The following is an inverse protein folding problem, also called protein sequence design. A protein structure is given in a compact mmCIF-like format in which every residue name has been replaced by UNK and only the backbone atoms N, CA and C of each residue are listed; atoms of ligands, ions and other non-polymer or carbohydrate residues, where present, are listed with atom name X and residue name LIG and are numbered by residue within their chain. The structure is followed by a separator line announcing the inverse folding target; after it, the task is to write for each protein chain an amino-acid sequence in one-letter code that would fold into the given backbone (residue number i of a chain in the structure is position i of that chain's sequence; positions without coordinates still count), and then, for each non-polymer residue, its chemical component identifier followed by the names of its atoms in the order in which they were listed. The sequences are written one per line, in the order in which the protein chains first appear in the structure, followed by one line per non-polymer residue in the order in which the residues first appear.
data_IF_462684600728
#
_entry.id   IF_462684600728
#
_cell.length_a   1.000
_cell.length_b   1.000
_cell.length_c   1.000
_cell.angle_alpha   90.00
_cell.angle_beta   90.00
_cell.angle_gamma   90.00
#
_symmetry.space_group_name_H-M   'P 1'
#
loop_
_entity.id
_entity.type
_entity.pdbx_description
1 polymer ?
#
# COMPACT_ATOMS: atom_id res chain seq x y z
N UNK A 1 -50.75 82.47 3.97
CA UNK A 1 -49.77 83.36 4.41
C UNK A 1 -48.94 82.72 2.71
N UNK A 2 -48.29 83.29 2.03
CA UNK A 2 -47.04 83.85 1.17
C UNK A 2 -45.85 82.94 2.04
N UNK A 3 -45.66 82.56 0.70
CA UNK A 3 -44.81 82.80 -0.71
C UNK A 3 -43.95 81.61 -1.45
N UNK A 4 -44.15 81.59 -2.96
CA UNK A 4 -42.57 80.12 -3.56
C UNK A 4 -41.60 80.46 -3.71
N UNK A 5 -41.17 79.74 -4.13
CA UNK A 5 -40.22 79.69 -5.19
C UNK A 5 -38.35 80.55 -4.88
N UNK A 6 -37.43 80.12 -5.05
CA UNK A 6 -36.98 79.67 -6.85
C UNK A 6 -36.32 77.98 -6.91
N UNK A 7 -36.54 77.64 -7.93
CA UNK A 7 -35.62 76.24 -8.20
C UNK A 7 -34.11 76.59 -8.85
N UNK A 8 -33.15 75.56 -9.08
CA UNK A 8 -32.06 75.46 -10.21
C UNK A 8 -31.28 74.46 -9.19
N UNK A 9 -30.95 73.30 -10.35
CA UNK A 9 -29.31 72.75 -10.40
C UNK A 9 -29.63 71.10 -10.27
N UNK A 10 -29.52 71.03 -11.66
CA UNK A 10 -29.41 69.49 -12.51
C UNK A 10 -28.52 68.36 -11.40
N UNK A 11 -28.54 67.09 -12.13
CA UNK A 11 -28.53 65.87 -11.41
C UNK A 11 -29.02 64.87 -12.58
N UNK A 12 -28.87 64.51 -13.90
CA UNK A 12 -29.53 63.20 -14.46
C UNK A 12 -28.89 61.74 -13.95
N UNK A 13 -30.63 61.58 -13.10
CA UNK A 13 -30.62 59.97 -13.29
C UNK A 13 -31.01 59.37 -14.59
N UNK A 14 -29.89 58.15 -14.37
CA UNK A 14 -30.53 57.15 -15.27
C UNK A 14 -30.48 55.58 -14.40
N UNK A 15 -32.16 55.24 -15.20
CA UNK A 15 -33.02 54.43 -14.02
C UNK A 15 -32.75 52.72 -13.45
N UNK A 16 -32.93 53.01 -12.68
CA UNK A 16 -32.70 51.25 -12.28
C UNK A 16 -34.15 50.63 -12.48
N UNK A 17 -33.86 49.68 -13.00
CA UNK A 17 -34.86 48.24 -13.39
C UNK A 17 -34.85 47.36 -12.38
N UNK A 18 -35.31 46.95 -11.53
CA UNK A 18 -35.54 45.47 -11.07
C UNK A 18 -36.61 44.42 -12.09
N UNK A 19 -36.74 43.37 -11.91
CA UNK A 19 -36.44 42.15 -12.71
C UNK A 19 -37.29 41.01 -13.70
N UNK A 20 -36.56 40.61 -14.37
CA UNK A 20 -36.78 38.95 -14.50
C UNK A 20 -36.65 38.32 -15.05
N UNK A 21 -35.95 37.34 -14.67
CA UNK A 21 -35.62 35.81 -15.15
C UNK A 21 -35.08 35.42 -16.16
N UNK A 22 -33.64 34.88 -16.18
CA UNK A 22 -33.28 34.63 -17.36
C UNK A 22 -32.30 33.99 -17.11
N UNK A 23 -32.28 32.40 -17.48
CA UNK A 23 -31.28 31.47 -16.84
C UNK A 23 -30.21 31.19 -18.13
N UNK A 24 -29.16 31.31 -17.48
CA UNK A 24 -27.92 31.11 -18.23
C UNK A 24 -26.69 30.43 -17.59
N UNK A 25 -26.47 29.55 -18.70
CA UNK A 25 -25.12 28.27 -17.94
C UNK A 25 -24.06 29.02 -16.99
N UNK A 26 -23.54 28.24 -16.14
CA UNK A 26 -22.21 28.01 -15.69
C UNK A 26 -21.06 27.20 -16.39
N UNK A 27 -20.36 28.37 -17.07
CA UNK A 27 -18.86 27.23 -17.59
C UNK A 27 -18.07 26.58 -16.30
N UNK A 28 -17.32 25.79 -16.98
CA UNK A 28 -16.63 24.83 -15.89
C UNK A 28 -15.75 25.68 -15.11
N UNK A 29 -15.77 26.27 -13.56
CA UNK A 29 -14.95 26.34 -12.56
C UNK A 29 -13.82 25.63 -12.78
N UNK A 30 -12.34 26.34 -13.13
CA UNK A 30 -10.98 25.83 -12.75
C UNK A 30 -10.91 25.76 -11.86
N UNK A 31 -10.97 24.93 -10.68
CA UNK A 31 -10.33 24.86 -9.42
C UNK A 31 -9.06 24.35 -9.59
N UNK A 32 -7.83 24.98 -9.45
CA UNK A 32 -6.52 24.74 -9.12
C UNK A 32 -6.50 23.28 -7.70
N UNK A 33 -6.57 22.11 -7.65
CA UNK A 33 -6.43 20.86 -7.12
C UNK A 33 -5.38 21.45 -6.25
N UNK A 34 -4.53 21.76 -4.95
CA UNK A 34 -3.77 21.60 -4.42
C UNK A 34 -3.31 20.48 -4.65
N UNK A 35 -2.04 20.49 -5.08
CA UNK A 35 -0.97 19.27 -5.25
C UNK A 35 -1.32 18.01 -3.72
N UNK A 36 -1.28 17.19 -4.01
CA UNK A 36 -1.78 15.69 -3.66
C UNK A 36 -0.78 16.45 -2.75
N UNK A 37 1.10 16.10 -2.64
CA UNK A 37 1.86 16.31 -1.53
C UNK A 37 1.67 17.05 -0.22
N UNK A 38 1.33 18.24 -0.41
CA UNK A 38 0.36 19.52 0.10
C UNK A 38 -0.19 18.19 1.53
N UNK A 39 -1.32 17.93 1.02
CA UNK A 39 -2.28 17.00 1.61
C UNK A 39 -2.33 16.13 2.71
N UNK A 40 -0.81 15.14 1.68
CA UNK A 40 -0.69 14.34 2.51
C UNK A 40 0.68 14.52 4.27
N UNK A 41 0.95 16.11 3.36
CA UNK A 41 2.37 16.40 4.52
C UNK A 41 1.36 17.03 6.18
N UNK A 42 0.13 17.63 5.68
CA UNK A 42 -0.60 18.36 6.52
C UNK A 42 -1.40 16.64 7.17
N UNK A 43 -1.87 15.62 6.58
CA UNK A 43 -2.25 14.32 7.03
C UNK A 43 -0.89 13.62 7.95
N UNK A 44 -0.20 14.33 8.57
CA UNK A 44 1.47 13.39 9.11
C UNK A 44 1.69 13.47 10.00
N UNK A 45 0.74 14.81 10.59
CA UNK A 45 1.33 15.29 12.13
C UNK A 45 0.63 14.34 13.42
N UNK A 46 -0.76 14.28 13.02
CA UNK A 46 -1.34 13.09 13.81
C UNK A 46 -0.72 11.66 14.29
N UNK A 47 -0.47 10.74 12.95
CA UNK A 47 0.25 9.72 13.12
C UNK A 47 1.57 10.15 13.28
N UNK A 48 2.33 10.63 13.05
CA UNK A 48 3.88 10.95 14.13
C UNK A 48 3.97 10.34 15.50
N UNK A 49 2.89 11.36 16.46
CA UNK A 49 2.66 11.07 17.52
C UNK A 49 1.31 9.75 17.71
N UNK A 50 0.81 9.00 17.03
CA UNK A 50 0.04 7.90 17.29
C UNK A 50 1.01 6.37 17.37
N UNK A 51 1.21 6.33 18.76
CA UNK A 51 1.95 5.06 19.77
C UNK A 51 1.02 4.02 19.86
N UNK A 52 1.44 2.84 19.27
CA UNK A 52 0.43 1.37 19.58
C UNK A 52 0.22 1.62 20.99
N UNK A 53 -0.99 1.06 21.91
CA UNK A 53 -0.46 0.39 23.13
C UNK A 53 0.25 -0.48 23.34
N UNK A 54 0.03 -1.27 22.86
CA UNK A 54 0.93 -2.50 22.69
C UNK A 54 2.53 -2.77 22.59
N UNK A 55 3.16 -2.83 23.69
CA UNK A 55 4.62 -2.77 24.14
C UNK A 55 5.32 -3.93 24.27
N UNK A 56 6.68 -4.37 23.83
CA UNK A 56 7.68 -5.64 23.76
C UNK A 56 8.48 -5.11 23.28
N UNK A 57 9.34 -6.52 23.44
CA UNK A 57 10.93 -6.30 22.47
C UNK A 57 10.77 -8.19 21.96
N UNK A 58 11.75 -8.08 20.67
CA UNK A 58 11.36 -9.42 19.64
C UNK A 58 12.84 -9.66 19.84
N UNK A 59 12.75 -11.13 20.59
CA UNK A 59 14.28 -11.45 20.56
C UNK A 59 14.69 -11.90 19.02
N UNK A 60 15.94 -11.41 18.60
CA UNK A 60 16.48 -11.75 17.71
C UNK A 60 16.34 -13.31 16.62
N UNK A 61 16.44 -14.02 17.82
CA UNK A 61 16.19 -15.59 17.39
C UNK A 61 14.82 -16.06 16.95
N UNK A 62 13.56 -15.21 17.26
CA UNK A 62 12.61 -15.25 16.58
C UNK A 62 12.31 -14.76 15.03
N UNK A 63 13.27 -14.36 14.54
CA UNK A 63 13.32 -13.96 13.42
C UNK A 63 13.72 -14.88 12.09
N UNK A 64 12.20 -15.63 11.59
CA UNK A 64 12.28 -16.31 10.36
C UNK A 64 13.65 -15.91 9.55
N UNK A 65 14.68 -16.63 9.69
CA UNK A 65 16.07 -16.36 8.65
C UNK A 65 16.17 -17.20 7.16
N UNK A 66 14.91 -17.76 7.10
CA UNK A 66 14.88 -18.48 6.22
C UNK A 66 13.11 -19.02 5.80
N UNK A 67 12.50 -19.05 4.59
CA UNK A 67 11.55 -20.08 4.52
C UNK A 67 10.90 -21.25 4.74
N UNK A 68 9.46 -21.59 5.34
CA UNK A 68 8.93 -22.63 6.10
C UNK A 68 9.80 -23.87 5.13
N UNK A 69 9.78 -23.93 3.55
CA UNK A 69 9.89 -24.94 2.96
C UNK A 69 11.98 -25.27 2.93
N UNK A 70 12.54 -24.47 3.40
CA UNK A 70 13.91 -24.26 3.89
C UNK A 70 13.90 -25.13 5.22
N UNK A 71 13.13 -24.91 6.05
CA UNK A 71 13.09 -25.66 7.29
C UNK A 71 12.17 -26.81 7.43
N UNK A 72 11.86 -27.44 6.66
CA UNK A 72 11.69 -28.94 6.08
C UNK A 72 9.87 -29.17 6.63
N UNK A 73 9.32 -27.38 6.26
CA UNK A 73 7.76 -27.31 6.20
C UNK A 73 7.14 -26.94 4.86
N UNK A 74 5.84 -27.44 4.63
CA UNK A 74 5.13 -26.78 3.54
C UNK A 74 4.64 -25.31 4.36
N UNK A 75 4.49 -24.27 3.04
CA UNK A 75 3.95 -23.31 3.25
C UNK A 75 3.22 -22.92 4.18
N UNK A 76 2.08 -23.72 4.67
CA UNK A 76 0.82 -23.75 5.00
C UNK A 76 1.11 -24.39 6.51
N UNK A 77 1.73 -25.18 6.69
CA UNK A 77 2.20 -25.40 7.92
C UNK A 77 3.17 -24.72 9.25
N UNK A 78 3.72 -23.30 8.47
CA UNK A 78 3.35 -22.48 9.63
C UNK A 78 2.50 -22.40 10.85
N UNK A 79 2.69 -21.88 12.08
CA UNK A 79 2.00 -21.44 13.37
C UNK A 79 1.02 -20.75 12.75
N UNK A 80 0.20 -20.97 13.74
CA UNK A 80 -1.44 -20.15 13.32
C UNK A 80 -2.14 -19.55 14.95
N UNK A 81 -1.80 -18.68 15.40
CA UNK A 81 -2.50 -18.02 16.89
C UNK A 81 -3.70 -17.39 16.47
N UNK A 82 -4.69 -18.27 17.13
CA UNK A 82 -6.13 -17.58 16.65
C UNK A 82 -6.65 -16.56 17.87
N UNK A 83 -6.27 -15.50 17.44
CA UNK A 83 -6.61 -14.71 19.49
C UNK A 83 -7.98 -13.84 19.14
N UNK A 84 -9.30 -14.87 19.52
CA UNK A 84 -10.82 -14.03 19.49
C UNK A 84 -10.87 -13.56 20.61
N UNK A 85 -12.06 -12.45 20.51
CA UNK A 85 -12.64 -11.76 21.63
C UNK A 85 -13.35 -12.45 22.72
N UNK A 86 -12.75 -12.50 23.89
CA UNK A 86 -14.43 -13.19 24.87
C UNK A 86 -13.76 -14.96 24.98
N UNK A 87 -12.66 -15.06 24.30
CA UNK A 87 -12.22 -16.73 24.06
C UNK A 87 -10.81 -17.00 24.60
N UNK A 88 -10.46 -18.08 25.05
CA UNK A 88 -8.86 -18.42 25.20
C UNK A 88 -7.96 -18.34 23.64
N UNK A 89 -7.05 -18.28 23.69
CA UNK A 89 -5.98 -17.97 22.95
C UNK A 89 -5.86 -19.68 22.34
N UNK A 90 -5.96 -19.92 21.17
CA UNK A 90 -5.72 -21.08 20.30
C UNK A 90 -4.36 -21.61 19.33
N UNK A 91 -3.47 -22.12 19.73
CA UNK A 91 -2.76 -22.25 18.52
C UNK A 91 -2.92 -23.89 17.80
N UNK A 92 -2.49 -23.23 16.39
CA UNK A 92 -2.80 -24.46 15.39
C UNK A 92 -1.35 -23.97 14.35
N UNK A 93 -1.86 -25.03 13.24
CA UNK A 93 -1.15 -24.93 12.09
C UNK A 93 -1.73 -23.91 11.20
N UNK A 94 -1.66 -23.18 10.16
CA UNK A 94 -2.02 -22.33 9.21
C UNK A 94 -3.11 -23.24 8.40
N UNK A 95 -2.94 -24.53 8.44
CA UNK A 95 -3.91 -25.44 7.70
C UNK A 95 -5.34 -25.51 9.01
N UNK A 96 -5.28 -25.05 9.45
CA UNK A 96 -6.22 -24.86 10.94
C UNK A 96 -7.25 -23.44 10.81
N UNK A 97 -6.68 -22.51 9.74
CA UNK A 97 -7.66 -21.44 9.51
C UNK A 97 -9.08 -21.77 8.84
N UNK A 98 -9.37 -22.44 8.15
CA UNK A 98 -10.75 -23.07 7.92
C UNK A 98 -11.57 -23.42 9.05
N UNK A 99 -11.18 -23.82 10.11
CA UNK A 99 -11.78 -24.19 11.44
C UNK A 99 -11.70 -23.07 12.38
N UNK A 100 -11.08 -21.63 12.30
CA UNK A 100 -11.14 -20.83 13.14
C UNK A 100 -12.56 -19.96 12.68
N UNK A 101 -12.99 -19.83 11.15
CA UNK A 101 -13.96 -19.32 10.48
C UNK A 101 -15.16 -19.83 10.85
N UNK A 102 -16.42 -19.27 10.59
CA UNK A 102 -17.70 -19.65 10.93
C UNK A 102 -18.42 -19.33 9.14
N UNK A 103 -19.23 -20.41 8.38
CA UNK A 103 -19.90 -20.28 7.18
C UNK A 103 -20.43 -19.17 7.14
N UNK A 104 -20.37 -17.95 5.65
CA UNK A 104 -20.84 -16.76 6.06
C UNK A 104 -19.57 -15.72 5.73
N UNK A 105 -18.90 -16.42 6.65
CA UNK A 105 -17.53 -15.28 7.08
C UNK A 105 -17.09 -15.34 5.18
N UNK A 106 -15.75 -14.34 5.13
CA UNK A 106 -15.41 -13.93 4.03
C UNK A 106 -13.85 -13.20 4.36
N UNK A 107 -13.28 -13.91 3.40
CA UNK A 107 -11.77 -14.11 3.30
C UNK A 107 -11.63 -13.08 2.11
N UNK A 108 -10.84 -11.88 2.42
CA UNK A 108 -10.32 -11.02 1.50
C UNK A 108 -8.79 -10.92 0.80
N UNK A 109 -8.17 -11.35 -0.12
CA UNK A 109 -6.89 -11.48 -0.21
C UNK A 109 -6.43 -10.51 -1.13
N UNK A 110 -5.18 -10.05 -1.00
CA UNK A 110 -4.09 -9.49 -2.12
C UNK A 110 -3.71 -10.29 -3.33
N UNK A 111 -3.85 -9.98 -4.17
CA UNK A 111 -3.31 -11.03 -5.50
C UNK A 111 -2.30 -10.08 -6.43
N UNK A 112 -1.95 -9.20 -5.61
CA UNK A 112 -0.48 -8.59 -6.24
C UNK A 112 0.70 -9.80 -6.61
N UNK A 113 1.66 -9.90 -7.40
CA UNK A 113 2.50 -10.74 -7.68
C UNK A 113 4.06 -9.85 -6.57
N UNK A 114 4.31 -10.61 -6.89
CA UNK A 114 5.89 -10.01 -6.17
C UNK A 114 6.78 -9.95 -7.68
N UNK A 115 7.42 -8.59 -8.01
CA UNK A 115 8.59 -8.39 -8.52
C UNK A 115 9.81 -8.73 -8.66
N UNK A 116 10.94 -9.25 -9.02
CA UNK A 116 12.20 -9.38 -8.45
C UNK A 116 12.64 -7.73 -8.95
N UNK A 117 12.42 -7.11 -7.94
CA UNK A 117 12.45 -5.67 -7.96
C UNK A 117 13.85 -4.60 -7.32
N UNK A 118 15.02 -6.29 -7.34
CA UNK A 118 16.29 -5.59 -7.06
C UNK A 118 17.23 -5.64 -8.23
N UNK A 119 18.27 -4.97 -8.73
CA UNK A 119 18.92 -4.65 -9.96
C UNK A 119 20.46 -4.60 -9.44
N UNK A 120 21.00 -4.95 -9.47
CA UNK A 120 22.61 -5.04 -9.47
C UNK A 120 23.46 -3.76 -10.56
N UNK A 121 23.75 -2.72 -9.91
CA UNK A 121 24.51 -1.80 -10.65
C UNK A 121 25.75 -1.35 -10.35
N UNK A 122 26.00 -0.84 -11.41
CA UNK A 122 27.50 0.11 -10.93
C UNK A 122 26.94 2.28 -11.37
N UNK A 123 27.60 2.48 -10.23
CA UNK A 123 27.08 4.75 -10.41
C UNK A 123 28.34 4.85 -11.57
N UNK A 124 28.28 5.89 -11.66
CA UNK A 124 29.47 6.78 -12.42
C UNK A 124 30.68 6.79 -11.80
N UNK A 125 30.65 6.75 -11.05
CA UNK A 125 31.82 6.98 -9.91
C UNK A 125 32.45 5.16 -9.64
N UNK A 126 31.83 4.67 -10.53
CA UNK A 126 32.74 3.12 -10.62
C UNK A 126 32.24 2.41 -8.97
N UNK A 127 31.33 2.80 -8.26
CA UNK A 127 31.13 2.19 -7.10
C UNK A 127 29.73 1.17 -7.21
N UNK A 128 29.74 -0.10 -6.76
CA UNK A 128 28.50 -1.04 -6.90
C UNK A 128 27.65 -0.75 -6.14
N UNK A 129 26.03 -0.71 -6.59
CA UNK A 129 25.13 -0.51 -5.70
C UNK A 129 23.71 -1.24 -6.52
N UNK A 130 22.70 -1.65 -5.74
CA UNK A 130 21.46 -1.95 -5.58
C UNK A 130 20.74 -0.92 -6.00
N UNK A 131 19.89 -1.42 -7.15
CA UNK A 131 18.40 -0.16 -7.57
C UNK A 131 17.33 -1.10 -6.98
N UNK A 132 16.94 -1.19 -5.55
CA UNK A 132 15.39 -1.63 -5.61
C UNK A 132 14.17 -0.46 -6.44
N UNK A 133 13.36 -1.35 -7.28
CA UNK A 133 12.21 -0.46 -8.05
C UNK A 133 11.07 -0.88 -7.22
N UNK A 134 10.23 0.52 -6.73
CA UNK A 134 9.00 0.55 -5.60
C UNK A 134 8.09 0.32 -6.44
N UNK A 135 8.03 1.23 -7.58
CA UNK A 135 7.27 1.13 -8.46
C UNK A 135 6.70 2.56 -9.28
N UNK A 136 5.52 2.81 -9.95
CA UNK A 136 5.34 3.69 -10.86
C UNK A 136 5.31 4.51 -9.63
N UNK A 137 5.62 6.05 -10.19
CA UNK A 137 5.68 7.37 -9.97
C UNK A 137 4.13 7.67 -9.59
N UNK A 138 3.56 8.26 -8.42
CA UNK A 138 2.54 8.36 -8.15
C UNK A 138 1.65 9.73 -9.08
N UNK A 139 2.90 10.70 -9.20
CA UNK A 139 2.58 11.55 -9.83
C UNK A 139 3.12 11.10 -11.65
N UNK A 140 3.35 10.89 -11.41
CA UNK A 140 4.00 10.85 -12.93
C UNK A 140 3.25 10.78 -14.18
N UNK A 141 2.07 10.14 -14.21
CA UNK A 141 0.78 10.00 -15.21
C UNK A 141 1.14 8.16 -15.49
N UNK A 142 -0.64 7.73 -15.68
CA UNK A 142 -0.17 6.24 -16.20
C UNK A 142 0.75 5.96 -17.30
N UNK A 143 1.85 5.28 -17.71
CA UNK A 143 3.22 4.78 -18.01
C UNK A 143 2.86 3.54 -18.48
N UNK A 144 1.96 2.94 -17.80
CA UNK A 144 1.79 1.02 -18.11
C UNK A 144 0.54 1.05 -18.66
N UNK A 145 0.38 1.59 -20.15
CA UNK A 145 -0.82 0.99 -21.16
C UNK A 145 -1.31 1.87 -22.09
N UNK A 146 -1.32 2.14 -22.76
CA UNK A 146 -2.31 3.18 -23.68
C UNK A 146 -1.82 3.57 -24.80
N UNK A 147 -1.48 3.64 -26.24
CA UNK A 147 -1.72 4.35 -27.26
C UNK A 147 -1.27 5.49 -28.05
N UNK A 148 -0.15 5.70 -28.14
CA UNK A 148 0.53 7.00 -28.45
C UNK A 148 -0.28 7.60 -30.26
N UNK A 149 -1.64 7.86 -29.88
CA UNK A 149 -2.40 8.71 -30.55
C UNK A 149 -3.22 9.35 -30.39
N UNK A 150 -2.90 11.06 -30.22
CA UNK A 150 -2.94 12.11 -29.68
C UNK A 150 -2.48 13.34 -29.93
N UNK A 151 -2.37 14.50 -30.41
CA UNK A 151 -1.75 16.07 -30.47
C UNK A 151 -0.79 16.24 -29.57
N UNK A 152 0.35 16.22 -30.96
CA UNK A 152 1.76 17.01 -31.02
C UNK A 152 0.74 18.71 -30.83
N UNK A 153 1.09 19.18 -28.85
CA UNK A 153 0.83 20.40 -28.94
C UNK A 153 2.37 20.89 -28.09
N UNK A 154 2.73 22.15 -28.24
CA UNK A 154 4.23 22.51 -28.14
C UNK A 154 4.00 22.73 -26.80
N UNK A 155 4.84 21.88 -25.87
CA UNK A 155 4.72 22.24 -23.97
C UNK A 155 6.03 21.76 -23.44
N UNK A 156 6.18 22.52 -23.00
CA UNK A 156 8.28 22.79 -22.05
C UNK A 156 8.88 21.68 -21.96
N UNK A 157 10.20 21.53 -21.58
CA UNK A 157 11.11 20.60 -21.17
C UNK A 157 10.84 19.50 -19.43
N UNK A 158 9.44 20.00 -19.23
CA UNK A 158 8.99 19.28 -18.19
C UNK A 158 7.81 17.62 -18.42
N UNK A 159 7.36 18.10 -19.35
CA UNK A 159 6.31 17.39 -19.23
C UNK A 159 6.60 15.62 -20.36
N UNK A 160 7.62 15.81 -20.69
CA UNK A 160 8.56 14.18 -21.89
C UNK A 160 8.79 13.41 -20.11
N UNK A 161 9.52 14.31 -19.39
CA UNK A 161 10.03 13.38 -18.33
C UNK A 161 9.11 12.85 -17.05
N UNK A 162 7.67 13.06 -17.44
CA UNK A 162 6.84 12.67 -16.61
C UNK A 162 6.61 11.11 -16.82
N UNK A 163 6.63 11.17 -18.18
CA UNK A 163 5.83 9.48 -18.69
C UNK A 163 7.03 8.49 -18.70
N UNK A 164 6.59 7.53 -17.63
CA UNK A 164 7.30 6.19 -17.06
C UNK A 164 7.93 6.47 -16.26
N UNK A 165 8.34 7.71 -15.02
CA UNK A 165 8.98 7.67 -14.09
C UNK A 165 8.46 6.46 -13.24
N UNK A 166 9.61 5.82 -12.36
CA UNK A 166 9.60 4.82 -11.37
C UNK A 166 10.24 5.68 -9.81
N UNK A 167 9.59 5.18 -8.55
CA UNK A 167 10.28 5.53 -7.28
C UNK A 167 11.35 4.55 -6.98
N UNK A 168 12.24 4.49 -7.02
CA UNK A 168 14.07 3.74 -6.68
C UNK A 168 14.26 3.86 -5.81
N UNK A 169 14.80 3.12 -4.91
CA UNK A 169 15.90 3.48 -3.37
C UNK A 169 17.50 2.64 -3.53
N UNK A 170 18.32 3.62 -3.55
CA UNK A 170 19.47 2.83 -3.68
C UNK A 170 20.24 2.09 -2.65
N UNK A 171 20.69 1.48 -3.00
CA UNK A 171 21.63 0.59 -1.59
C UNK A 171 22.70 -0.05 -2.12
N UNK A 172 23.22 -0.27 -1.21
CA UNK A 172 25.23 -1.05 -1.39
C UNK A 172 24.59 -2.66 -1.34
N UNK A 173 25.94 -3.23 -1.95
CA UNK A 173 25.72 -4.69 -2.24
C UNK A 173 25.58 -5.31 -0.97
N UNK A 174 25.33 -4.69 0.56
CA UNK A 174 25.67 -4.88 1.84
C UNK A 174 23.88 -4.73 2.63
N UNK A 175 23.70 -4.02 1.40
CA UNK A 175 21.97 -3.47 2.11
C UNK A 175 21.57 -2.35 2.75
N UNK A 176 23.13 -1.64 2.61
CA UNK A 176 23.21 -0.64 3.60
C UNK A 176 22.73 0.56 2.42
N UNK A 177 21.99 1.51 3.27
CA UNK A 177 21.18 3.36 2.24
C UNK A 177 22.39 3.72 1.94
N UNK A 178 21.81 4.39 0.58
CA UNK A 178 23.20 5.28 -0.55
C UNK A 178 22.04 6.05 -0.05
N UNK A 179 22.92 7.00 0.68
CA UNK A 179 22.32 8.63 1.14
C UNK A 179 22.91 9.62 0.30
N UNK A 180 24.53 9.02 -0.66
CA UNK A 180 24.38 10.61 -1.08
C UNK A 180 24.59 10.16 -2.61
N UNK A 181 23.05 9.92 -3.12
CA UNK A 181 22.53 9.68 -4.33
C UNK A 181 22.30 11.47 -4.70
N UNK A 182 22.41 11.65 -6.21
CA UNK A 182 22.21 12.64 -6.58
C UNK A 182 21.35 12.97 -7.87
N UNK A 183 20.23 14.01 -8.22
CA UNK A 183 20.10 14.58 -9.30
C UNK A 183 20.79 14.82 -10.66
N UNK A 184 19.95 14.03 -11.70
CA UNK A 184 21.08 14.11 -12.57
C UNK A 184 22.02 12.67 -13.04
N UNK A 185 22.33 11.87 -11.88
CA UNK A 185 23.45 10.54 -11.81
C UNK A 185 22.89 9.54 -12.20
N UNK A 186 23.62 8.86 -13.28
CA UNK A 186 23.28 7.48 -13.67
C UNK A 186 24.19 6.42 -13.33
N UNK A 187 23.51 5.47 -13.02
CA UNK A 187 23.43 3.77 -12.76
C UNK A 187 23.61 2.76 -14.09
N UNK A 188 24.62 2.55 -14.29
CA UNK A 188 24.89 1.66 -14.80
C UNK A 188 24.06 -0.05 -14.83
N UNK A 189 23.38 -0.47 -15.70
CA UNK A 189 22.54 -1.68 -14.97
C UNK A 189 23.08 -2.31 -16.10
N UNK A 190 22.49 -4.19 -15.82
CA UNK A 190 22.48 -5.55 -17.02
C UNK A 190 21.55 -4.81 -18.33
N UNK A 191 22.37 -5.91 -19.08
CA UNK A 191 22.26 -5.52 -20.79
C UNK A 191 22.17 -4.04 -21.23
N UNK A 192 23.18 -2.98 -20.53
CA UNK A 192 23.52 -1.70 -20.92
C UNK A 192 22.68 -0.97 -20.63
N UNK A 193 21.58 -1.29 -19.90
CA UNK A 193 20.42 -0.04 -19.63
C UNK A 193 20.96 0.63 -18.45
N UNK A 194 20.74 1.89 -18.47
CA UNK A 194 20.94 3.15 -17.39
C UNK A 194 20.08 3.70 -17.03
N UNK A 195 19.78 4.08 -15.60
CA UNK A 195 18.79 4.61 -14.91
C UNK A 195 19.51 6.24 -14.47
N UNK A 196 18.31 6.83 -14.79
CA UNK A 196 19.03 7.82 -14.34
C UNK A 196 17.96 8.95 -12.94
N UNK A 197 18.87 9.25 -12.18
CA UNK A 197 17.93 9.60 -10.69
C UNK A 197 17.51 11.05 -11.34
N UNK A 198 16.12 11.30 -11.41
CA UNK A 198 15.52 12.78 -11.71
C UNK A 198 15.24 14.13 -10.72
N UNK A 199 14.67 13.74 -9.42
CA UNK A 199 14.72 14.03 -8.28
C UNK A 199 14.62 12.93 -7.01
N UNK A 200 14.93 13.74 -6.14
CA UNK A 200 13.87 13.24 -4.83
C UNK A 200 12.79 13.13 -4.31
N UNK A 201 11.92 11.62 -3.56
CA UNK A 201 10.85 11.26 -3.59
C UNK A 201 10.57 11.27 -2.49
N UNK A 202 9.54 12.09 -1.62
CA UNK A 202 8.46 12.15 -2.24
C UNK A 202 8.66 13.92 -3.06
N UNK A 203 9.51 14.45 -2.21
CA UNK A 203 10.04 16.00 -2.87
C UNK A 203 10.73 16.30 -3.70
N UNK A 204 10.42 17.09 -4.75
CA UNK A 204 10.77 17.34 -6.22
C UNK A 204 11.69 18.04 -5.96
N UNK A 205 11.72 19.09 -5.30
CA UNK A 205 12.00 19.97 -4.40
C UNK A 205 14.44 19.35 -4.57
N UNK A 206 14.09 18.09 -4.05
CA UNK A 206 15.38 17.94 -3.03
C UNK A 206 16.30 17.17 -4.16
N UNK A 207 17.23 17.53 -4.21
CA UNK A 207 18.52 17.32 -5.63
C UNK A 207 19.95 16.83 -4.67
N UNK A 208 19.81 16.36 -3.38
CA UNK A 208 20.97 15.63 -3.12
C UNK A 208 20.63 14.99 -1.82
N UNK A 209 20.82 14.39 -1.10
CA UNK A 209 20.73 13.30 -0.20
C UNK A 209 19.60 12.56 0.38
N UNK A 210 18.68 12.01 -0.78
CA UNK A 210 17.70 11.87 -0.44
C UNK A 210 17.26 10.02 -0.30
N UNK A 211 16.74 9.62 0.56
CA UNK A 211 16.20 8.18 0.69
C UNK A 211 15.68 7.65 -0.48
N UNK A 212 14.75 8.27 -0.96
CA UNK A 212 13.99 7.57 -2.43
C UNK A 212 14.03 8.47 -3.57
N UNK A 213 14.10 8.08 -5.26
CA UNK A 213 14.56 8.61 -6.10
C UNK A 213 13.28 8.24 -7.00
N UNK A 214 12.80 9.50 -7.52
CA UNK A 214 12.22 9.92 -8.77
C UNK A 214 13.02 9.30 -10.04
N UNK A 215 13.14 8.36 -11.26
CA UNK A 215 13.63 7.86 -11.73
C UNK A 215 13.42 7.71 -13.11
N UNK A 216 14.18 7.61 -14.06
CA UNK A 216 13.91 6.88 -15.50
C UNK A 216 14.29 6.09 -16.08
N UNK A 217 13.74 4.86 -16.63
CA UNK A 217 14.74 3.80 -17.05
C UNK A 217 14.07 2.66 -18.35
N UNK A 218 14.25 3.56 -19.28
CA UNK A 218 14.18 3.64 -20.76
C UNK A 218 14.97 1.99 -21.04
N UNK A 219 13.56 1.21 -21.19
CA UNK A 219 14.15 -0.80 -21.39
C UNK A 219 13.36 -0.86 -22.77
N UNK A 220 13.57 -1.57 -23.55
CA UNK A 220 13.06 -2.04 -24.04
C UNK A 220 12.25 -4.03 -23.86
N UNK A 221 11.00 -3.41 -24.42
CA UNK A 221 9.75 -4.60 -23.91
C UNK A 221 9.20 -3.79 -22.94
N UNK A 222 9.73 -2.98 -22.39
CA UNK A 222 8.81 -2.40 -20.65
C UNK A 222 9.93 -2.83 -19.50
N UNK A 223 9.69 -2.24 -18.56
CA UNK A 223 10.13 -2.45 -17.09
C UNK A 223 9.34 -3.74 -17.04
N UNK A 224 8.48 -4.26 -16.89
CA UNK A 224 8.25 -5.60 -15.81
C UNK A 224 8.84 -6.86 -16.85
N UNK A 225 9.00 -6.75 -17.52
CA UNK A 225 10.05 -7.40 -18.72
C UNK A 225 11.42 -7.70 -18.72
N UNK A 226 11.88 -6.52 -18.07
CA UNK A 226 13.31 -6.13 -17.88
C UNK A 226 13.69 -6.80 -16.34
N UNK A 227 12.57 -6.22 -15.52
CA UNK A 227 12.81 -6.74 -14.35
C UNK A 227 13.04 -8.66 -14.22
N UNK A 228 12.05 -9.15 -15.17
CA UNK A 228 11.69 -10.52 -15.06
C UNK A 228 12.66 -10.83 -15.59
N UNK A 229 13.65 -10.61 -16.15
CA UNK A 229 14.76 -11.06 -17.42
C UNK A 229 16.15 -10.90 -16.37
N UNK A 230 16.66 -9.80 -15.52
CA UNK A 230 17.72 -9.49 -14.79
C UNK A 230 17.19 -8.92 -13.60
N UNK A 231 16.21 -8.99 -13.11
CA UNK A 231 16.21 -8.59 -11.63
C UNK A 231 15.94 -9.70 -10.60
N UNK A 232 16.83 -9.72 -8.99
CA UNK A 232 16.32 -10.44 -8.04
C UNK A 232 15.08 -10.14 -7.02
N UNK A 233 14.28 -11.15 -6.72
CA UNK A 233 13.67 -10.24 -5.47
C UNK A 233 14.76 -9.30 -4.17
N UNK A 234 13.70 -8.82 -3.88
CA UNK A 234 14.26 -7.99 -2.67
C UNK A 234 14.84 -8.66 -1.38
N UNK A 235 15.43 -8.57 -1.29
CA UNK A 235 16.43 -9.54 0.08
C UNK A 235 16.53 -8.32 1.05
N UNK A 236 15.97 -8.72 2.24
CA UNK A 236 16.25 -7.88 3.59
C UNK A 236 17.21 -9.09 4.57
N UNK A 237 17.79 -7.83 5.09
CA UNK A 237 19.70 -8.33 5.66
C UNK A 237 19.12 -9.51 6.80
N UNK A 238 17.93 -9.68 7.22
CA UNK A 238 18.15 -10.90 8.42
C UNK A 238 17.86 -12.42 7.66
N UNK A 239 17.82 -12.33 5.85
CA UNK A 239 17.95 -13.88 5.54
C UNK A 239 19.08 -14.23 5.38
N UNK A 240 19.74 -15.42 5.38
CA UNK A 240 20.76 -16.11 5.44
C UNK A 240 21.61 -15.96 3.86
N UNK A 241 20.40 -16.23 3.14
CA UNK A 241 21.30 -16.42 2.02
C UNK A 241 19.91 -15.84 0.67
N UNK A 242 20.49 -15.31 -0.55
CA UNK A 242 18.89 -15.14 -1.49
C UNK A 242 18.08 -16.52 -1.72
N UNK A 243 17.11 -15.69 -1.66
CA UNK A 243 15.68 -17.19 -2.38
C UNK A 243 15.01 -16.94 -3.51
N UNK A 244 14.70 -17.86 -4.28
CA UNK A 244 14.07 -18.06 -5.85
C UNK A 244 13.15 -17.29 -6.02
N UNK A 245 12.41 -16.88 -6.70
CA UNK A 245 11.17 -15.43 -6.36
C UNK A 245 10.01 -16.52 -6.24
N UNK A 246 10.14 -17.99 -6.54
CA UNK A 246 8.56 -18.61 -6.24
C UNK A 246 8.72 -18.65 -4.42
N UNK A 247 9.84 -18.43 -3.93
CA UNK A 247 9.68 -18.58 -2.54
C UNK A 247 8.95 -17.36 -1.52
N UNK A 248 8.85 -16.13 -2.50
CA UNK A 248 7.83 -15.19 -2.42
C UNK A 248 6.62 -15.32 -2.95
N UNK A 249 6.55 -15.90 -3.72
CA UNK A 249 5.37 -15.77 -4.44
C UNK A 249 3.96 -16.49 -4.18
N UNK A 250 2.95 -15.90 -4.02
CA UNK A 250 1.82 -16.46 -3.29
C UNK A 250 0.75 -17.10 -4.28
N UNK A 251 0.25 -18.49 -4.01
CA UNK A 251 -0.61 -19.25 -4.42
C UNK A 251 -1.73 -18.21 -5.32
N UNK A 252 -2.55 -17.47 -4.71
CA UNK A 252 -3.56 -16.75 -5.23
C UNK A 252 -3.16 -15.32 -5.94
N UNK A 253 -1.75 -15.32 -6.26
CA UNK A 253 -1.12 -13.84 -6.49
C UNK A 253 -1.48 -14.58 -8.12
N UNK A 254 -1.94 -13.05 -8.82
CA UNK A 254 -2.67 -12.63 -10.56
C UNK A 254 -1.18 -12.01 -11.02
N UNK A 255 -1.22 -11.98 -12.07
CA UNK A 255 -0.33 -11.29 -12.83
C UNK A 255 -1.28 -10.86 -14.20
N UNK A 256 -1.32 -9.46 -14.09
CA UNK A 256 -1.80 -8.42 -15.64
C UNK A 256 -0.70 -8.41 -16.13
N UNK A 257 -0.26 -8.82 -17.74
CA UNK A 257 0.69 -8.61 -18.51
C UNK A 257 0.70 -7.28 -19.12
N UNK A 258 2.25 -7.26 -19.01
CA UNK A 258 2.41 -5.59 -18.96
C UNK A 258 2.54 -4.81 -17.58
N UNK A 259 1.94 -4.99 -16.62
CA UNK A 259 1.77 -4.34 -15.45
C UNK A 259 2.75 -4.78 -14.57
N UNK A 260 3.75 -3.39 -13.79
CA UNK A 260 4.32 -3.99 -12.50
C UNK A 260 3.51 -3.90 -11.57
N UNK A 261 4.02 -4.97 -10.80
CA UNK A 261 3.67 -5.93 -9.82
C UNK A 261 4.08 -5.24 -8.16
N UNK A 262 3.70 -5.76 -6.93
CA UNK A 262 4.32 -5.24 -6.18
C UNK A 262 5.77 -5.72 -5.79
N UNK A 263 6.60 -4.66 -5.06
CA UNK A 263 8.03 -4.97 -4.71
C UNK A 263 8.25 -5.90 -3.54
N UNK A 264 6.99 -5.79 -2.91
CA UNK A 264 6.99 -6.81 -1.45
C UNK A 264 6.18 -7.62 -1.67
N UNK A 265 6.50 -9.00 -1.13
CA UNK A 265 5.66 -10.03 -0.85
C UNK A 265 4.44 -9.73 -0.39
N UNK A 266 2.99 -9.97 -0.66
CA UNK A 266 1.59 -10.03 0.17
C UNK A 266 2.28 -11.33 1.44
N UNK A 267 3.08 -10.94 2.69
CA UNK A 267 3.54 -11.79 3.49
C UNK A 267 2.64 -12.91 4.60
N UNK A 268 1.25 -12.28 4.72
CA UNK A 268 0.31 -12.83 5.69
C UNK A 268 -0.46 -13.59 4.59
N UNK A 269 -0.68 -13.68 3.37
CA UNK A 269 -1.31 -14.56 2.04
C UNK A 269 -0.03 -15.53 1.86
N UNK A 270 1.01 -15.65 2.30
CA UNK A 270 2.21 -16.45 1.80
C UNK A 270 1.66 -17.40 2.08
N UNK A 271 1.05 -18.27 3.32
CA UNK A 271 0.87 -19.29 4.21
C UNK A 271 -0.66 -20.30 3.48
N UNK A 272 -1.04 -19.01 2.41
CA UNK A 272 -1.98 -20.02 1.48
C UNK A 272 -1.88 -20.81 0.79
N UNK A 273 -2.66 -22.07 0.51
CA UNK A 273 -2.32 -23.36 0.09
C UNK A 273 -3.78 -23.49 -0.71
N UNK A 274 -3.36 -24.35 -1.79
CA UNK A 274 -5.30 -24.84 -2.12
C UNK A 274 -5.55 -25.62 -1.63
N UNK A 275 -5.12 -26.53 -0.95
CA UNK A 275 -5.67 -27.42 0.95
C UNK A 275 -6.48 -26.15 1.32
N UNK A 276 -5.73 -25.36 2.03
CA UNK A 276 -6.32 -24.11 3.11
C UNK A 276 -7.65 -23.69 2.30
N UNK A 277 -7.55 -23.30 1.24
CA UNK A 277 -8.62 -22.29 -0.09
C UNK A 277 -9.85 -23.63 0.00
N UNK A 278 -9.28 -25.42 -0.19
CA UNK A 278 -10.78 -25.75 -0.29
C UNK A 278 -11.04 -26.13 0.58
N UNK A 279 -10.29 -26.01 2.29
CA UNK A 279 -11.26 -26.42 3.19
C UNK A 279 -12.03 -24.78 3.15
N UNK A 280 -11.93 -23.91 3.11
CA UNK A 280 -12.07 -22.43 3.41
C UNK A 280 -13.46 -23.00 2.60
N UNK A 281 -13.47 -23.67 1.51
CA UNK A 281 -14.71 -23.48 0.68
C UNK A 281 -15.68 -24.46 0.89
N UNK A 282 -15.02 -25.90 1.49
CA UNK A 282 -16.03 -26.46 2.32
C UNK A 282 -16.87 -26.11 3.22
N UNK A 283 -16.14 -25.20 4.21
CA UNK A 283 -17.11 -24.71 5.52
C UNK A 283 -17.82 -23.67 5.09
N UNK A 284 -18.21 -23.15 4.02
CA UNK A 284 -18.69 -21.92 3.51
C UNK A 284 -18.29 -20.94 3.40
N UNK A 285 -16.98 -20.78 3.82
CA UNK A 285 -16.37 -19.19 3.99
C UNK A 285 -16.16 -18.62 2.79
N UNK A 286 -16.74 -17.52 2.10
CA UNK A 286 -16.62 -16.97 0.72
C UNK A 286 -14.82 -16.54 0.75
N UNK A 287 -14.67 -16.29 -0.52
CA UNK A 287 -13.67 -16.02 -1.19
C UNK A 287 -13.55 -14.70 -1.53
N UNK A 288 -12.81 -13.24 -1.65
CA UNK A 288 -12.75 -12.32 -2.66
C UNK A 288 -11.39 -11.57 -2.70
N UNK A 289 -10.89 -10.63 -3.90
CA UNK A 289 -10.13 -10.23 -4.29
C UNK A 289 -9.43 -9.40 -4.31
N UNK A 290 -8.25 -8.58 -3.72
CA UNK A 290 -8.15 -7.54 -4.38
C UNK A 290 -6.60 -7.29 -5.18
N UNK A 291 -6.30 -6.11 -5.47
CA UNK A 291 -5.16 -5.77 -6.13
C UNK A 291 -4.74 -4.45 -4.99
N UNK A 292 -2.83 -4.61 -4.59
CA UNK A 292 -2.57 -3.87 -4.16
C UNK A 292 -0.85 -4.17 -4.24
N UNK A 293 -0.11 -3.55 -4.72
CA UNK A 293 0.98 -3.56 -5.34
C UNK A 293 2.11 -2.54 -4.33
N UNK A 294 2.19 -3.37 -3.19
CA UNK A 294 3.34 -2.40 -2.01
C UNK A 294 4.58 -2.71 -2.91
N UNK A 295 4.92 -0.87 -2.60
CA UNK A 295 6.24 -0.55 -2.59
C UNK A 295 7.38 -1.21 -2.07
N UNK A 296 8.65 -0.90 -1.85
CA UNK A 296 9.85 -0.66 -1.51
C UNK A 296 9.31 -0.50 0.32
N UNK A 297 9.36 -1.42 1.43
CA UNK A 297 8.48 -0.98 2.63
C UNK A 297 10.07 -1.39 3.39
N UNK A 298 10.27 -0.89 4.51
CA UNK A 298 10.36 -0.34 5.23
C UNK A 298 10.60 0.81 5.77
N UNK A 299 9.33 2.07 5.72
CA UNK A 299 9.73 3.24 6.19
C UNK A 299 10.43 3.35 7.88
N UNK A 300 11.45 4.12 8.01
CA UNK A 300 12.06 3.85 9.09
C UNK A 300 10.99 4.28 10.27
N UNK A 301 10.93 4.40 11.35
CA UNK A 301 10.03 4.72 12.52
C UNK A 301 9.21 5.66 12.43
N UNK A 302 9.84 7.17 11.54
CA UNK A 302 9.58 8.17 11.56
C UNK A 302 9.10 8.49 9.96
N UNK A 303 8.75 7.64 8.76
CA UNK A 303 8.00 7.50 8.07
C UNK A 303 6.78 7.77 7.61
N UNK A 304 5.95 8.36 6.72
CA UNK A 304 4.83 8.09 6.13
C UNK A 304 4.73 7.04 5.30
N UNK A 305 3.92 5.99 5.55
CA UNK A 305 3.65 4.65 4.38
C UNK A 305 3.52 5.92 2.90
N UNK A 306 4.32 4.95 1.91
CA UNK A 306 4.55 5.58 0.73
C UNK A 306 3.16 5.27 0.12
N UNK A 307 2.22 6.06 -0.93
CA UNK A 307 1.21 6.01 -1.51
C UNK A 307 1.69 4.43 -2.13
N UNK A 308 0.39 4.04 -2.14
CA UNK A 308 0.55 2.62 -2.74
C UNK A 308 -0.75 2.14 -3.55
N UNK A 309 -0.27 1.35 -5.03
CA UNK A 309 -1.51 1.66 -5.90
C UNK A 309 -2.53 0.06 -5.24
N UNK A 310 -3.98 0.65 -5.74
CA UNK A 310 -4.62 -0.33 -5.34
C UNK A 310 -5.99 -0.38 -6.28
N UNK A 311 -6.80 -1.55 -6.65
CA UNK A 311 -7.42 -1.68 -6.53
C UNK A 311 -8.44 -3.17 -6.30
N UNK A 312 -9.84 -2.34 -6.14
CA UNK A 312 -10.87 -3.16 -5.16
C UNK A 312 -12.33 -3.10 -6.52
N UNK A 313 -12.21 -4.67 -6.92
CA UNK A 313 -13.25 -4.72 -7.95
C UNK A 313 -14.47 -4.78 -7.52
N UNK A 314 -15.32 -4.44 -8.29
CA UNK A 314 -17.21 -4.55 -8.15
C UNK A 314 -17.63 -5.78 -7.09
N UNK A 315 -17.12 -6.91 -7.82
CA UNK A 315 -17.50 -8.20 -7.50
C UNK A 315 -16.82 -8.51 -5.74
N UNK A 316 -16.14 -7.60 -5.53
CA UNK A 316 -15.27 -7.80 -4.12
C UNK A 316 -16.26 -7.21 -3.34
N UNK A 317 -16.07 -5.59 -3.80
CA UNK A 317 -17.07 -4.61 -2.89
C UNK A 317 -18.78 -5.01 -3.01
N UNK A 318 -19.36 -5.61 -3.63
CA UNK A 318 -20.51 -6.16 -3.51
C UNK A 318 -20.60 -7.34 -2.81
N UNK A 319 -19.56 -8.24 -2.51
CA UNK A 319 -19.22 -9.90 -1.46
C UNK A 319 -18.99 -8.93 -0.04
N UNK A 320 -18.27 -8.22 -0.03
CA UNK A 320 -17.90 -7.13 0.88
C UNK A 320 -19.13 -6.64 1.84
N UNK A 321 -20.20 -5.89 1.48
CA UNK A 321 -21.49 -5.31 1.66
C UNK A 321 -22.53 -6.81 1.69
N UNK A 322 -22.51 -7.50 0.94
CA UNK A 322 -23.47 -8.67 1.04
C UNK A 322 -23.34 -9.51 2.65
N UNK A 323 -21.14 -9.64 2.78
CA UNK A 323 -21.68 -10.09 3.85
C UNK A 323 -21.46 -9.33 5.69
N UNK A 324 -21.31 -8.14 5.12
CA UNK A 324 -21.61 -7.57 6.08
C UNK A 324 -23.02 -6.78 6.79
N UNK A 325 -24.26 -7.29 5.51
CA UNK A 325 -25.60 -7.13 5.41
C UNK A 325 -25.97 -8.37 6.60
N UNK A 326 -25.38 -9.44 5.76
CA UNK A 326 -25.83 -10.59 6.87
C UNK A 326 -24.96 -11.08 8.10
N UNK A 327 -24.31 -9.73 8.66
CA UNK A 327 -24.01 -10.51 10.15
C UNK A 327 -22.90 -11.24 10.21
N UNK A 328 -21.77 -10.97 9.25
CA UNK A 328 -21.34 -12.13 9.10
C UNK A 328 -19.62 -11.09 9.39
N UNK A 329 -18.28 -12.18 9.47
CA UNK A 329 -17.19 -11.19 9.13
C UNK A 329 -16.53 -11.32 7.58
N UNK A 330 -16.23 -9.88 8.01
CA UNK A 330 -15.18 -9.34 6.90
C UNK A 330 -13.09 -10.11 7.30
N UNK A 331 -12.81 -10.50 6.58
CA UNK A 331 -11.67 -10.67 7.72
C UNK A 331 -10.35 -10.57 6.04
N UNK A 332 -10.11 -9.46 6.81
CA UNK A 332 -8.22 -8.89 5.59
C UNK A 332 -7.32 -10.14 5.56
N UNK A 333 -6.91 -10.17 5.26
CA UNK A 333 -5.20 -10.94 4.72
C UNK A 333 -4.08 -10.14 4.15
N UNK A 334 -3.71 -9.53 5.15
CA UNK A 334 -2.54 -8.62 5.75
C UNK A 334 -2.88 -7.38 6.26
N UNK A 335 -2.47 -6.33 6.22
CA UNK A 335 -2.35 -4.76 6.57
C UNK A 335 -2.35 -4.07 5.13
N UNK A 336 -2.08 -4.52 4.49
CA UNK A 336 -2.28 -4.12 2.58
C UNK A 336 -3.69 -4.30 2.20
N UNK A 337 -4.38 -5.28 2.72
CA UNK A 337 -5.69 -5.57 2.24
C UNK A 337 -6.50 -4.97 2.65
N UNK A 338 -6.52 -4.52 4.08
CA UNK A 338 -7.31 -3.99 5.32
C UNK A 338 -6.72 -2.49 4.58
N UNK A 339 -5.80 -1.68 4.39
CA UNK A 339 -5.92 -0.35 3.90
C UNK A 339 -6.51 -0.18 2.39
N UNK A 340 -6.16 -1.08 1.42
CA UNK A 340 -7.24 -1.12 0.18
C UNK A 340 -8.58 -0.81 0.92
N UNK A 341 -9.07 -2.13 1.85
CA UNK A 341 -10.81 -2.20 1.68
C UNK A 341 -11.50 -0.53 2.06
N UNK A 342 -10.44 -0.49 3.38
CA UNK A 342 -10.95 1.02 4.08
C UNK A 342 -10.64 2.40 3.29
N UNK A 343 -9.87 2.38 2.39
CA UNK A 343 -9.73 3.57 1.68
C UNK A 343 -11.01 4.02 0.93
N UNK A 344 -12.24 2.90 0.34
CA UNK A 344 -12.66 3.14 -0.44
C UNK A 344 -14.17 2.44 0.87
N UNK A 345 -14.05 2.50 1.67
CA UNK A 345 -15.18 2.61 2.83
C UNK A 345 -15.69 3.67 3.31
N UNK A 346 -17.27 3.86 2.70
CA UNK A 346 -17.91 5.17 3.27
C UNK A 346 -18.27 5.18 4.84
N UNK A 347 -18.42 6.51 5.81
CA UNK A 347 -17.96 6.04 6.97
C UNK A 347 -19.36 5.17 7.66
N UNK A 348 -20.08 4.82 6.81
CA UNK A 348 -20.48 3.58 7.33
C UNK A 348 -20.88 2.18 7.23
N UNK A 349 -19.52 2.32 6.60
CA UNK A 349 -18.17 1.23 6.30
C UNK A 349 -19.29 0.43 5.15
N UNK A 350 -19.56 0.82 4.32
CA UNK A 350 -20.52 0.28 2.98
C UNK A 350 -19.05 0.59 2.21
N UNK A 351 -18.79 -0.81 1.15
CA UNK A 351 -17.51 -0.26 0.59
C UNK A 351 -18.16 -0.14 -0.72
N UNK A 352 -17.28 0.52 -1.86
CA UNK A 352 -17.57 0.96 -3.15
C UNK A 352 -16.45 0.11 -3.80
N UNK A 353 -16.48 -0.46 -5.39
CA UNK A 353 -15.53 -0.13 -6.09
C UNK A 353 -14.05 1.08 -6.28
N UNK A 354 -13.30 0.38 -6.67
CA UNK A 354 -12.04 1.72 -7.09
C UNK A 354 -10.87 1.12 -6.86
N UNK A 355 -10.21 2.54 -7.96
CA UNK A 355 -8.75 2.07 -7.60
C UNK A 355 -7.87 3.47 -7.75
N UNK A 356 -6.76 3.27 -8.00
CA UNK A 356 -6.39 4.56 -7.53
C UNK A 356 -4.69 4.18 -6.52
N UNK A 357 -4.65 5.26 -5.55
CA UNK A 357 -3.53 5.27 -4.59
C UNK A 357 -4.15 5.64 -3.31
N UNK A 358 -3.48 4.68 -2.80
CA UNK A 358 -3.61 4.75 -1.05
C UNK A 358 -2.79 5.47 0.00
N UNK A 359 -2.47 6.54 0.65
CA UNK A 359 -1.88 6.97 1.71
C UNK A 359 -2.58 6.35 3.31
N UNK A 360 -3.64 5.74 3.47
CA UNK A 360 -4.38 5.74 4.66
C UNK A 360 -4.09 5.10 5.41
N UNK A 361 -3.47 5.72 6.50
CA UNK A 361 -3.04 5.70 7.97
C UNK A 361 -4.28 5.08 8.62
N UNK A 362 -4.33 4.01 9.45
CA UNK A 362 -5.50 3.68 10.28
C UNK A 362 -4.77 3.28 11.66
N UNK A 363 -5.89 4.04 12.74
CA UNK A 363 -5.18 3.98 14.08
C UNK A 363 -6.31 4.82 14.70
N UNK A 364 -6.16 5.63 16.22
CA UNK A 364 -7.27 5.20 17.26
C UNK A 364 -7.98 6.86 16.00
N UNK A 365 -7.56 7.42 15.53
CA UNK A 365 -7.97 8.88 14.98
C UNK A 365 -9.08 8.17 13.47
N UNK A 366 -8.66 6.87 12.89
CA UNK A 366 -9.35 6.98 11.72
C UNK A 366 -9.67 5.16 12.41
N UNK A 367 -10.34 5.11 12.93
CA UNK A 367 -10.37 3.24 12.98
C UNK A 367 -11.59 3.13 11.38
N UNK A 368 -11.10 1.52 12.27
CA UNK A 368 -11.54 0.28 10.99
C UNK A 368 -13.59 0.69 10.50
N UNK A 369 -13.64 0.50 9.86
CA UNK A 369 -15.64 0.64 9.44
C UNK A 369 -16.14 -0.42 9.05
N UNK A 370 -15.13 -1.43 7.51
CA UNK A 370 -15.57 -2.70 6.98
C UNK A 370 -14.98 -3.90 7.16
N UNK A 371 -13.65 -3.77 8.00
CA UNK A 371 -13.02 -5.21 8.49
C UNK A 371 -13.11 -5.36 9.88
N UNK A 372 -13.33 -6.72 9.85
CA UNK A 372 -13.96 -7.25 11.14
C UNK A 372 -13.28 -8.37 11.64
N UNK A 373 -11.96 -8.65 11.29
CA UNK A 373 -10.84 -9.76 11.62
C UNK A 373 -9.56 -9.63 10.31
N UNK A 374 -8.32 -9.72 11.05
CA UNK A 374 -7.67 -9.97 10.15
C UNK A 374 -6.43 -10.98 10.23
N UNK A 375 -5.84 -11.49 9.31
CA UNK A 375 -4.88 -12.52 9.21
C UNK A 375 -3.71 -11.76 9.03
N UNK A 376 -2.93 -12.09 9.52
CA UNK A 376 -1.77 -11.53 9.81
C UNK A 376 0.08 -12.20 9.90
N UNK A 377 1.41 -11.56 9.63
CA UNK A 377 2.12 -12.07 10.44
C UNK A 377 2.72 -11.22 11.60
N UNK A 378 3.40 -11.95 12.10
CA UNK A 378 4.14 -10.72 13.26
C UNK A 378 4.97 -9.84 12.86
N UNK A 379 4.87 -8.25 13.41
CA UNK A 379 5.20 -7.02 13.50
C UNK A 379 6.42 -6.54 14.39
N UNK A 380 7.05 -5.39 14.25
CA UNK A 380 8.20 -5.06 15.02
C UNK A 380 7.04 -4.19 15.95
N UNK A 381 7.48 -3.67 16.85
CA UNK A 381 6.49 -3.12 18.42
C UNK A 381 6.72 -1.28 17.40
N UNK A 382 7.58 -0.75 16.71
CA UNK A 382 7.67 0.38 16.10
C UNK A 382 7.14 0.80 14.82
N UNK A 383 6.10 -0.77 14.22
CA UNK A 383 5.76 -0.04 12.88
C UNK A 383 4.97 0.07 12.72
N UNK A 384 4.30 0.50 12.08
CA UNK A 384 2.93 1.39 11.42
C UNK A 384 2.21 0.17 11.42
N UNK A 385 2.19 -0.98 10.82
CA UNK A 385 1.14 -2.33 10.96
C UNK A 385 0.83 -2.44 12.57
N UNK A 386 1.23 -2.17 13.68
CA UNK A 386 0.64 -2.69 15.09
C UNK A 386 -0.47 -1.87 15.55
N UNK A 387 -0.50 -0.53 15.13
CA UNK A 387 -1.44 0.66 15.09
C UNK A 387 -2.55 -0.12 14.39
N UNK A 388 -2.61 -0.13 12.78
CA UNK A 388 -3.59 -1.19 12.43
C UNK A 388 -4.17 -2.13 12.64
N UNK A 389 -3.27 -2.76 13.36
CA UNK A 389 -3.83 -4.50 14.36
C UNK A 389 -4.79 -3.70 14.86
N UNK A 390 -4.20 -2.68 16.29
CA UNK A 390 -5.03 -2.01 17.14
C UNK A 390 -6.65 -1.42 16.60
N UNK A 391 -6.03 -0.80 15.67
CA UNK A 391 -7.53 -0.19 14.84
C UNK A 391 -7.93 -1.09 14.56
N UNK A 392 -8.05 -2.31 14.07
CA UNK A 392 -8.67 -3.53 13.46
C UNK A 392 -9.33 -4.36 15.24
N UNK A 393 -8.82 -4.64 16.04
CA UNK A 393 -9.03 -5.64 16.96
C UNK A 393 -8.90 -5.17 18.51
N UNK A 394 -8.25 -3.85 18.83
CA UNK A 394 -8.02 -3.29 19.60
C UNK A 394 -6.92 -3.82 20.78
N UNK A 395 -6.53 -2.64 20.98
CA UNK A 395 -5.14 -2.99 21.76
C UNK A 395 -5.04 -3.79 23.52
N UNK A 396 -6.57 -4.25 23.46
CA UNK A 396 -5.97 -5.39 24.64
C UNK A 396 -6.12 -6.84 23.75
N UNK A 397 -6.70 -7.22 22.75
CA UNK A 397 -6.51 -8.65 22.19
C UNK A 397 -5.42 -8.75 21.59
N UNK A 398 -4.83 -7.49 20.65
CA UNK A 398 -3.62 -7.22 20.20
C UNK A 398 -2.79 -7.97 20.78
N UNK A 399 -2.15 -6.94 22.29
CA UNK A 399 -1.61 -7.47 23.64
C UNK A 399 -1.80 -8.49 23.83
N UNK A 400 -2.89 -9.46 24.17
CA UNK A 400 -3.03 -10.67 24.54
C UNK A 400 -2.20 -11.39 23.46
N UNK A 401 -2.79 -11.24 22.44
CA UNK A 401 -2.45 -12.23 20.92
C UNK A 401 -0.27 -12.18 21.42
N UNK A 402 0.27 -11.12 21.06
CA UNK A 402 1.19 -10.93 21.27
C UNK A 402 2.51 -11.32 22.29
N UNK A 403 1.66 -10.81 23.50
CA UNK A 403 2.47 -11.62 25.00
C UNK A 403 2.83 -13.01 24.84
N UNK A 404 1.51 -13.71 23.75
CA UNK A 404 1.28 -15.70 23.99
C UNK A 404 2.23 -16.22 22.88
N UNK A 405 2.68 -15.07 21.79
CA UNK A 405 3.39 -15.76 20.59
C UNK A 405 4.72 -15.60 20.97
N UNK A 406 4.89 -14.55 21.31
CA UNK A 406 6.43 -14.34 22.65
C UNK A 406 6.79 -15.70 23.39
N UNK A 407 5.65 -15.41 24.33
CA UNK A 407 5.72 -16.85 25.32
C UNK A 407 5.92 -18.15 25.06
N UNK A 408 5.68 -18.11 23.42
CA UNK A 408 5.68 -19.86 22.74
C UNK A 408 6.72 -19.71 21.65
N UNK A 409 7.25 -18.71 21.37
CA UNK A 409 8.62 -18.45 20.53
C UNK A 409 7.94 -18.11 18.84
N UNK A 410 6.74 -17.29 18.59
CA UNK A 410 6.49 -17.87 17.50
C UNK A 410 7.93 -17.24 16.71
N UNK A 411 7.73 -17.48 15.44
CA UNK A 411 8.58 -17.01 14.00
C UNK A 411 7.60 -15.80 13.13
N UNK A 412 8.68 -14.62 13.19
CA UNK A 412 8.60 -13.19 12.91
C UNK A 412 8.91 -13.01 11.45
N UNK A 413 9.10 -11.88 10.73
CA UNK A 413 8.84 -11.25 9.15
C UNK A 413 7.89 -12.00 8.57
N UNK A 414 8.55 -11.93 6.91
CA UNK A 414 7.73 -12.21 5.78
C UNK A 414 7.43 -13.92 5.53
N UNK A 415 8.65 -14.71 6.68
CA UNK A 415 8.67 -15.89 6.37
C UNK A 415 8.40 -16.89 7.88
N UNK A 416 7.88 -15.97 8.96
CA UNK A 416 7.25 -16.42 10.42
C UNK A 416 6.04 -16.79 10.33
N UNK A 417 5.67 -17.10 11.53
CA UNK A 417 4.12 -17.77 11.31
C UNK A 417 3.23 -16.86 11.43
N UNK A 418 1.59 -16.63 11.54
CA UNK A 418 1.27 -16.16 11.16
C UNK A 418 -0.01 -15.70 12.50
N UNK A 419 -0.46 -14.51 12.82
CA UNK A 419 -1.94 -14.49 13.37
C UNK A 419 -3.60 -14.93 12.77
N UNK A 420 -4.52 -14.89 13.84
CA UNK A 420 -5.67 -14.32 12.82
C UNK A 420 -6.54 -13.92 14.46
N UNK A 421 -5.99 -12.56 14.41
CA UNK A 421 -7.33 -11.96 15.08
C UNK A 421 -8.84 -11.37 14.80
N UNK A 422 -9.92 -11.45 16.01
CA UNK A 422 -11.79 -11.46 15.83
C UNK A 422 -11.94 -10.72 16.69
N UNK A 423 -12.27 -9.64 16.71
CA UNK A 423 -12.83 -8.45 17.68
C UNK A 423 -14.14 -9.07 17.75
N UNK A 424 -14.93 -8.76 18.68
CA UNK A 424 -16.36 -8.96 18.86
C UNK A 424 -16.67 -8.39 17.65
N UNK A 425 -18.00 -8.92 16.97
CA UNK A 425 -19.12 -8.08 16.24
C UNK A 425 -19.78 -7.37 17.07
N UNK A 426 -19.75 -5.78 16.25
CA UNK A 426 -20.41 -4.77 16.83
C UNK A 426 -21.63 -5.18 17.21
#
# INVERSE_FOLDING_TARGET
MRRGDPGRGAGAGRAANRPTEGWAGAGPAGGEQPGRTAASAARAEPWRRAQAATRFTVPPQLSADRPPEARGLARDEVRLLVAAAHRPIRHTRFTGLPAALRPGDLIVVNTSDTEPAALDGVREDGRPVVVHVSGPDPDGGDAIGGDRSGIAGSDGPGRADRAGSIVVELRSPDGERVGDGRAGETVTLPAGAVLRLVAGYPDRSTTSGNRLWRATLPVEGGLPGYLAAVGRPIRYGYLRAPRPLQDYRTVVASRTPGELAGAEMPSAARPLSGRVLDGLRARGVGLATITLHAGVSSPEADEVPLPERYRVPAGTAAAVNATRAAGRRVVAVGTTVTRALETVASPDGTVRSGEGWTDLVLGPDRPVRTVTGLVTGWHEPEASHLLLLEAVAGPRLVGRAYRSALGRGYLWHEFGDSCLVLPALG
#
